data_IF_035246052918
#
_entry.id   IF_035246052918
#
_cell.length_a   1.000
_cell.length_b   1.000
_cell.length_c   1.000
_cell.angle_alpha   90.00
_cell.angle_beta   90.00
_cell.angle_gamma   90.00
#
_symmetry.space_group_name_H-M   'P 1'
#
loop_
_entity.id
_entity.type
_entity.pdbx_description
1 polymer ?
#
# COMPACT_ATOMS: atom_id res chain seq x y z
N UNK A 1 83.12 -15.53 -22.64
CA UNK A 1 84.59 -16.36 -21.79
C UNK A 1 83.58 -16.71 -20.78
N UNK A 2 82.36 -17.81 -21.06
CA UNK A 2 83.06 -19.59 -21.22
C UNK A 2 83.33 -19.99 -19.84
N UNK A 3 82.59 -20.16 -18.85
CA UNK A 3 83.02 -21.66 -18.37
C UNK A 3 82.18 -22.46 -16.89
N UNK A 4 80.96 -23.27 -17.73
CA UNK A 4 80.38 -24.15 -17.27
C UNK A 4 81.20 -25.47 -16.71
N UNK A 5 81.05 -26.72 -15.45
CA UNK A 5 81.38 -27.58 -15.48
C UNK A 5 82.59 -27.65 -13.55
N UNK A 6 82.38 -27.90 -12.79
CA UNK A 6 82.05 -29.58 -13.36
C UNK A 6 81.79 -29.87 -11.49
N UNK A 7 80.66 -30.58 -11.67
CA UNK A 7 80.12 -32.10 -10.90
C UNK A 7 80.59 -32.56 -9.90
N UNK A 8 79.64 -32.62 -8.74
CA UNK A 8 78.87 -34.05 -8.44
C UNK A 8 79.78 -35.18 -7.18
N UNK A 9 78.73 -35.04 -6.42
CA UNK A 9 78.59 -36.69 -5.46
C UNK A 9 79.99 -36.69 -4.66
N UNK A 10 79.79 -37.29 -3.23
CA UNK A 10 78.68 -37.70 -2.54
C UNK A 10 79.12 -37.86 -0.79
N UNK A 11 78.52 -37.43 0.04
CA UNK A 11 78.08 -38.14 1.46
C UNK A 11 79.09 -38.16 2.32
N UNK A 12 79.52 -37.76 3.80
CA UNK A 12 78.05 -37.82 4.72
C UNK A 12 78.72 -37.12 6.22
N UNK A 13 76.92 -36.84 6.88
CA UNK A 13 76.99 -36.68 8.22
C UNK A 13 76.79 -34.69 8.51
N UNK A 14 75.59 -34.60 8.53
CA UNK A 14 75.53 -33.95 9.14
C UNK A 14 73.84 -33.59 9.62
N UNK A 15 72.92 -34.85 10.37
CA UNK A 15 71.84 -34.73 10.44
C UNK A 15 71.52 -33.86 11.68
N UNK A 16 71.10 -32.47 11.71
CA UNK A 16 70.01 -32.41 13.13
C UNK A 16 69.32 -31.24 12.45
N UNK A 17 67.96 -31.13 12.91
CA UNK A 17 67.07 -30.06 13.04
C UNK A 17 65.92 -29.00 12.07
N UNK A 18 65.15 -29.47 10.89
CA UNK A 18 64.59 -28.49 10.87
C UNK A 18 63.25 -28.13 12.31
N UNK A 19 62.93 -26.62 12.74
CA UNK A 19 61.77 -26.66 13.62
C UNK A 19 60.87 -26.22 12.35
N UNK A 20 60.14 -26.86 12.25
CA UNK A 20 58.77 -26.74 12.08
C UNK A 20 58.18 -25.56 12.67
N UNK A 21 58.30 -24.53 12.63
CA UNK A 21 57.48 -23.40 13.21
C UNK A 21 55.77 -23.54 12.80
N UNK A 22 54.99 -23.94 13.69
CA UNK A 22 53.96 -24.16 13.83
C UNK A 22 53.24 -22.65 14.29
N UNK A 23 52.20 -22.18 13.18
CA UNK A 23 51.33 -20.72 13.64
C UNK A 23 50.84 -21.23 15.17
N UNK A 24 50.87 -20.51 15.95
CA UNK A 24 50.55 -20.27 17.29
C UNK A 24 48.81 -20.67 17.00
N UNK A 25 48.15 -21.56 17.99
CA UNK A 25 46.81 -22.55 17.57
C UNK A 25 46.19 -20.80 18.61
N UNK A 26 45.83 -20.20 18.29
CA UNK A 26 44.68 -19.10 19.11
C UNK A 26 43.51 -19.93 19.04
N UNK A 27 43.02 -20.46 20.65
CA UNK A 27 42.27 -21.09 20.62
C UNK A 27 40.83 -20.39 20.20
N UNK A 28 39.78 -20.62 19.60
CA UNK A 28 38.66 -20.02 19.29
C UNK A 28 37.98 -20.15 20.40
N UNK A 29 37.75 -19.01 21.27
CA UNK A 29 37.06 -18.66 22.23
C UNK A 29 35.33 -19.04 21.98
N UNK A 30 34.65 -20.17 22.14
CA UNK A 30 33.26 -20.40 22.02
C UNK A 30 32.70 -19.18 23.37
N UNK A 31 31.58 -18.37 22.31
CA UNK A 31 30.90 -17.64 22.70
C UNK A 31 31.26 -16.16 22.11
N UNK A 32 31.93 -15.65 21.68
CA UNK A 32 32.47 -14.83 20.56
C UNK A 32 31.69 -14.62 19.31
N UNK A 33 30.16 -14.03 19.68
CA UNK A 33 29.69 -13.60 18.21
C UNK A 33 30.48 -12.50 17.75
N UNK A 34 31.07 -13.24 16.45
CA UNK A 34 31.28 -11.69 15.81
C UNK A 34 30.25 -11.02 15.06
N UNK A 35 30.22 -10.40 15.64
CA UNK A 35 29.47 -8.69 15.44
C UNK A 35 29.99 -8.49 14.01
N UNK A 36 28.75 -8.81 12.87
CA UNK A 36 28.75 -8.23 11.53
C UNK A 36 29.20 -7.09 10.92
N UNK A 37 30.13 -6.27 10.45
CA UNK A 37 30.36 -4.84 11.27
C UNK A 37 28.85 -4.73 10.00
N UNK A 38 28.78 -3.42 10.50
CA UNK A 38 27.45 -2.59 9.98
C UNK A 38 27.26 -2.93 8.11
N UNK A 39 28.54 -2.35 8.02
CA UNK A 39 28.51 -2.19 6.70
C UNK A 39 28.53 -3.52 5.79
N UNK A 40 28.80 -4.60 6.60
CA UNK A 40 28.76 -5.81 5.82
C UNK A 40 27.30 -6.51 6.26
N UNK A 41 26.61 -5.65 7.12
CA UNK A 41 25.32 -5.89 7.64
C UNK A 41 24.47 -5.27 6.30
N UNK A 42 25.11 -3.81 5.73
CA UNK A 42 24.32 -3.43 4.55
C UNK A 42 24.21 -3.77 3.34
N UNK A 43 25.39 -4.16 3.04
CA UNK A 43 25.96 -5.36 1.69
C UNK A 43 25.01 -7.10 1.90
N UNK A 44 25.13 -7.57 2.75
CA UNK A 44 24.01 -8.19 2.91
C UNK A 44 22.11 -8.11 3.07
N UNK A 45 22.03 -7.32 3.50
CA UNK A 45 20.35 -6.75 3.37
C UNK A 45 20.70 -6.09 2.05
N UNK A 46 21.11 -5.47 1.05
CA UNK A 46 21.16 -4.84 0.17
C UNK A 46 20.62 -5.86 -0.74
N UNK A 47 22.18 -7.46 -0.88
CA UNK A 47 21.53 -8.32 -1.52
C UNK A 47 20.23 -9.11 -1.21
N UNK A 48 19.83 -8.95 0.08
CA UNK A 48 18.46 -9.45 0.80
C UNK A 48 17.27 -9.04 0.45
N UNK A 49 17.40 -7.99 0.12
CA UNK A 49 16.40 -6.84 -0.38
C UNK A 49 16.34 -5.87 -1.66
N UNK A 50 17.09 -5.73 -2.50
CA UNK A 50 17.27 -5.51 -3.71
C UNK A 50 17.58 -6.42 -4.94
N UNK A 51 17.23 -6.23 -5.55
CA UNK A 51 17.94 -7.15 -7.10
C UNK A 51 18.42 -5.98 -8.04
N UNK A 52 19.01 -5.44 -8.37
CA UNK A 52 19.83 -4.63 -9.30
C UNK A 52 19.89 -4.58 -10.54
N UNK A 53 20.15 -6.38 -10.71
CA UNK A 53 19.96 -7.39 -11.71
C UNK A 53 18.90 -7.02 -13.28
N UNK A 54 17.51 -6.96 -12.30
CA UNK A 54 16.39 -6.67 -13.10
C UNK A 54 16.39 -5.43 -13.82
N UNK A 55 16.00 -5.59 -15.40
CA UNK A 55 15.76 -4.12 -16.74
C UNK A 55 14.58 -4.40 -17.42
N UNK A 56 14.01 -3.76 -18.08
CA UNK A 56 13.04 -3.48 -18.74
C UNK A 56 13.33 -4.59 -19.83
N UNK A 57 14.36 -5.16 -19.72
CA UNK A 57 14.82 -6.32 -21.10
C UNK A 57 14.34 -7.80 -20.36
N UNK A 58 14.33 -7.81 -18.82
CA UNK A 58 13.96 -9.33 -18.03
C UNK A 58 12.32 -10.01 -18.87
N UNK A 59 12.82 -10.86 -19.47
CA UNK A 59 11.49 -11.72 -19.67
C UNK A 59 10.25 -11.28 -19.28
N UNK A 60 9.91 -11.82 -17.92
CA UNK A 60 8.61 -11.14 -17.24
C UNK A 60 8.82 -10.44 -16.99
N UNK A 61 9.34 -9.27 -16.90
CA UNK A 61 8.83 -7.96 -16.97
C UNK A 61 7.98 -7.75 -18.42
N UNK A 62 8.88 -7.78 -19.98
CA UNK A 62 8.30 -7.77 -21.21
C UNK A 62 7.13 -8.40 -21.37
N UNK A 63 6.90 -9.87 -20.60
CA UNK A 63 6.07 -10.39 -20.91
C UNK A 63 4.26 -9.65 -20.06
N UNK A 64 5.00 -9.49 -18.85
CA UNK A 64 3.62 -9.23 -17.97
C UNK A 64 3.13 -7.40 -18.71
N UNK A 65 4.18 -6.44 -18.67
CA UNK A 65 3.93 -5.48 -20.34
C UNK A 65 2.86 -5.23 -20.43
N UNK A 66 3.80 -6.15 -22.09
CA UNK A 66 3.11 -6.29 -22.80
C UNK A 66 1.10 -6.62 -22.51
N UNK A 67 0.89 -8.09 -21.77
CA UNK A 67 -0.35 -8.72 -21.56
C UNK A 67 -1.07 -7.49 -20.61
N UNK A 68 -0.43 -7.08 -19.73
CA UNK A 68 -1.20 -5.66 -18.95
C UNK A 68 -1.55 -5.01 -19.91
N UNK A 69 -0.92 -3.95 -21.00
CA UNK A 69 -1.49 -3.10 -21.58
C UNK A 69 -2.40 -3.50 -22.68
N UNK A 70 -2.64 -4.85 -23.19
CA UNK A 70 -3.67 -5.87 -23.69
C UNK A 70 -4.58 -5.61 -22.89
N UNK A 71 -5.10 -5.04 -21.68
CA UNK A 71 -6.47 -5.44 -20.50
C UNK A 71 -6.17 -6.95 -20.25
N UNK A 72 -5.44 -7.51 -20.65
CA UNK A 72 -5.45 -8.93 -19.45
C UNK A 72 -5.66 -9.01 -18.43
N UNK A 73 -7.11 -9.60 -17.53
CA UNK A 73 -6.90 -9.21 -16.17
C UNK A 73 -6.17 -10.24 -15.61
N UNK A 74 -5.70 -11.40 -16.11
CA UNK A 74 -4.62 -12.59 -15.16
C UNK A 74 -3.70 -11.80 -15.25
N UNK A 75 -3.11 -10.90 -16.08
CA UNK A 75 -1.65 -10.13 -16.12
C UNK A 75 -1.65 -9.35 -15.13
N UNK A 76 -2.96 -8.22 -15.00
CA UNK A 76 -3.40 -7.66 -13.82
C UNK A 76 -3.53 -8.38 -12.41
N UNK A 77 -3.94 -9.45 -12.50
CA UNK A 77 -3.56 -9.89 -10.87
C UNK A 77 -2.19 -10.58 -10.57
N UNK A 78 -1.78 -10.81 -11.87
CA UNK A 78 -0.03 -11.73 -11.74
C UNK A 78 0.82 -10.23 -11.09
N UNK A 79 0.82 -9.12 -11.67
CA UNK A 79 1.44 -7.89 -11.58
C UNK A 79 1.51 -7.33 -10.06
N UNK A 80 0.03 -7.33 -9.68
CA UNK A 80 -0.63 -6.75 -8.54
C UNK A 80 -0.17 -7.85 -7.58
N UNK A 81 0.35 -8.93 -7.71
CA UNK A 81 0.80 -10.34 -7.01
C UNK A 81 2.18 -9.88 -6.85
N UNK A 82 2.73 -9.86 -8.14
CA UNK A 82 4.38 -9.11 -8.37
C UNK A 82 4.92 -8.37 -7.29
N UNK A 83 3.90 -7.16 -7.34
CA UNK A 83 4.62 -5.43 -6.32
C UNK A 83 4.24 -5.86 -5.25
N UNK A 84 3.02 -6.87 -4.61
CA UNK A 84 3.36 -7.15 -3.47
C UNK A 84 4.05 -8.11 -3.08
N UNK A 85 5.10 -9.14 -3.58
CA UNK A 85 5.96 -9.93 -3.18
C UNK A 85 6.98 -9.48 -2.39
N UNK A 86 7.37 -10.22 -1.27
CA UNK A 86 8.32 -9.63 -0.67
C UNK A 86 9.79 -10.45 -1.24
N UNK A 87 9.63 -11.32 -2.04
CA UNK A 87 11.03 -11.59 -2.43
C UNK A 87 11.60 -10.67 -3.27
N UNK A 88 12.69 -10.53 -3.04
CA UNK A 88 13.96 -8.87 -3.74
C UNK A 88 13.85 -9.15 -5.60
N UNK A 89 13.67 -10.02 -6.64
CA UNK A 89 13.52 -10.43 -7.98
C UNK A 89 12.51 -9.96 -8.08
N UNK A 90 11.54 -10.33 -7.69
CA UNK A 90 9.81 -10.33 -8.11
C UNK A 90 9.40 -8.92 -7.79
N UNK A 91 10.14 -8.15 -6.44
CA UNK A 91 9.87 -6.99 -6.08
C UNK A 91 10.83 -6.49 -6.90
N UNK A 92 11.84 -6.41 -7.37
CA UNK A 92 12.35 -5.40 -8.58
C UNK A 92 11.76 -5.59 -10.11
N UNK A 93 11.38 -6.73 -10.48
CA UNK A 93 10.57 -6.85 -11.57
C UNK A 93 9.24 -5.94 -11.41
N UNK A 94 8.60 -6.39 -10.45
CA UNK A 94 7.55 -5.07 -10.03
C UNK A 94 7.52 -3.73 -10.11
N UNK A 95 8.88 -3.04 -9.81
CA UNK A 95 9.30 -2.24 -9.34
C UNK A 95 9.75 -1.56 -10.81
N UNK A 96 10.34 -2.00 -11.74
CA UNK A 96 10.34 -1.63 -13.25
C UNK A 96 9.51 -2.17 -13.85
N UNK A 97 8.04 -3.01 -14.02
CA UNK A 97 6.95 -2.79 -14.07
C UNK A 97 6.49 -1.85 -14.24
N UNK A 98 6.42 -0.92 -12.95
CA UNK A 98 5.28 -0.33 -12.41
C UNK A 98 6.02 1.16 -13.01
N UNK A 99 7.55 1.30 -13.66
CA UNK A 99 8.08 2.58 -14.10
C UNK A 99 7.45 2.13 -15.54
N UNK A 100 7.62 1.13 -16.08
CA UNK A 100 7.21 1.24 -17.67
C UNK A 100 5.41 1.38 -17.67
N UNK A 101 5.22 0.93 -17.03
CA UNK A 101 3.58 1.96 -16.72
C UNK A 101 3.47 3.33 -17.08
N UNK A 102 4.09 3.57 -15.55
CA UNK A 102 3.90 4.91 -15.26
C UNK A 102 4.74 6.04 -16.76
N UNK A 103 5.70 5.44 -17.39
CA UNK A 103 6.50 6.07 -19.08
C UNK A 103 5.12 6.04 -19.56
N UNK A 104 4.55 4.44 -19.90
CA UNK A 104 3.43 5.05 -21.05
C UNK A 104 2.15 5.75 -20.66
N UNK A 105 1.59 5.94 -19.31
CA UNK A 105 0.46 7.03 -18.74
C UNK A 105 0.76 7.87 -18.70
N UNK A 106 2.06 8.37 -18.82
CA UNK A 106 2.82 9.83 -18.65
C UNK A 106 2.37 10.30 -20.06
N UNK A 107 2.84 9.51 -21.56
CA UNK A 107 3.14 9.58 -22.43
C UNK A 107 1.36 9.88 -23.16
N UNK A 108 0.71 9.02 -22.66
CA UNK A 108 -0.65 8.73 -23.10
C UNK A 108 -1.58 10.11 -22.36
N UNK A 109 -0.98 10.72 -21.13
CA UNK A 109 -1.74 12.40 -20.62
C UNK A 109 -1.46 13.18 -21.29
N UNK A 110 0.06 12.67 -21.63
CA UNK A 110 -0.02 14.02 -22.89
C UNK A 110 -0.27 14.10 -24.08
N UNK A 111 -1.05 13.21 -24.76
CA UNK A 111 -1.67 13.16 -25.54
C UNK A 111 -3.21 13.62 -25.46
N UNK A 112 -3.75 13.37 -24.29
CA UNK A 112 -5.43 12.97 -24.19
C UNK A 112 -5.53 13.77 -23.38
N UNK A 113 -4.66 14.28 -22.09
CA UNK A 113 -4.89 14.99 -21.31
C UNK A 113 -5.92 14.78 -20.05
N UNK A 114 -6.45 15.03 -19.56
CA UNK A 114 -6.94 14.80 -17.70
C UNK A 114 -8.32 13.56 -18.24
N UNK A 115 -8.30 13.28 -19.64
CA UNK A 115 -9.13 12.04 -19.90
C UNK A 115 -8.57 11.08 -19.98
N UNK A 116 -7.28 10.78 -20.01
CA UNK A 116 -6.86 9.25 -20.02
C UNK A 116 -6.25 8.85 -18.56
N UNK A 117 -7.03 9.98 -17.02
CA UNK A 117 -6.26 9.96 -16.29
C UNK A 117 -7.13 8.73 -15.50
N UNK A 118 -6.97 7.52 -14.73
CA UNK A 118 -8.01 7.19 -14.10
C UNK A 118 -8.55 8.06 -12.76
N UNK A 119 -10.13 7.61 -12.53
CA UNK A 119 -10.45 8.25 -11.42
C UNK A 119 -10.66 7.56 -9.75
N UNK A 120 -10.06 7.98 -8.63
CA UNK A 120 -9.96 7.08 -7.55
C UNK A 120 -10.65 7.79 -6.68
N UNK A 121 -11.39 6.98 -6.63
CA UNK A 121 -12.64 6.91 -5.58
C UNK A 121 -12.73 5.99 -4.15
N UNK A 122 -12.62 6.78 -2.97
CA UNK A 122 -12.16 5.93 -1.48
C UNK A 122 -13.56 5.78 -0.91
N UNK A 123 -14.20 4.99 -0.57
CA UNK A 123 -15.12 4.33 0.48
C UNK A 123 -15.24 4.05 1.66
N UNK A 124 -15.83 4.51 2.84
CA UNK A 124 -15.57 4.38 3.95
C UNK A 124 -16.90 4.03 4.44
N UNK A 125 -17.07 3.57 5.66
CA UNK A 125 -18.52 3.91 6.32
C UNK A 125 -18.44 2.83 7.32
N UNK A 126 -19.14 2.86 8.58
CA UNK A 126 -18.95 1.72 9.79
C UNK A 126 -19.53 0.60 9.27
N UNK A 127 -18.94 -0.70 10.24
CA UNK A 127 -19.48 -2.03 9.68
C UNK A 127 -21.39 -2.12 10.00
N UNK A 128 -22.09 -2.67 8.56
CA UNK A 128 -23.63 -2.82 8.64
C UNK A 128 -24.03 -1.39 7.74
N UNK A 129 -23.18 -0.49 7.50
CA UNK A 129 -23.70 0.63 6.62
C UNK A 129 -24.40 0.33 5.41
N UNK A 130 -23.86 -1.03 4.89
CA UNK A 130 -24.35 -1.39 3.52
C UNK A 130 -22.99 -0.79 2.30
N UNK A 131 -21.76 -0.94 2.75
CA UNK A 131 -20.71 -0.76 1.82
C UNK A 131 -20.51 -1.38 1.10
N UNK A 132 -20.64 -2.78 0.60
CA UNK A 132 -20.65 -3.91 -0.77
C UNK A 132 -21.36 -3.65 -1.40
N UNK A 133 -23.16 -3.89 -0.77
CA UNK A 133 -24.04 -3.89 -1.38
C UNK A 133 -24.16 -2.42 -2.23
N UNK A 134 -23.65 -1.06 -1.94
CA UNK A 134 -23.07 0.05 -2.46
C UNK A 134 -22.53 0.34 -3.33
N UNK A 135 -21.20 -0.08 -3.45
CA UNK A 135 -20.42 -1.02 -4.13
C UNK A 135 -20.62 -1.22 -5.57
N UNK A 136 -21.02 -2.46 -5.29
CA UNK A 136 -22.18 -3.40 -6.19
C UNK A 136 -22.97 -2.64 -7.25
N UNK A 137 -23.45 -2.02 -6.71
CA UNK A 137 -25.00 -1.27 -7.16
C UNK A 137 -24.31 -0.54 -7.94
N UNK A 138 -23.03 0.65 -6.97
CA UNK A 138 -22.42 1.42 -7.95
C UNK A 138 -21.58 1.21 -9.07
N UNK A 139 -20.84 0.51 -8.99
CA UNK A 139 -20.08 -0.21 -10.15
C UNK A 139 -20.59 -0.59 -11.23
N UNK A 140 -21.93 -2.00 -10.98
CA UNK A 140 -22.91 -1.48 -11.94
C UNK A 140 -23.42 -0.37 -12.91
N UNK A 141 -24.10 0.87 -12.02
CA UNK A 141 -24.28 1.71 -12.48
C UNK A 141 -23.35 2.27 -14.02
N UNK A 142 -21.89 2.14 -13.01
CA UNK A 142 -20.72 3.20 -14.20
C UNK A 142 -20.23 2.11 -15.12
N UNK A 143 -20.20 0.78 -14.89
CA UNK A 143 -20.22 -0.29 -16.15
C UNK A 143 -21.36 -0.36 -17.16
N UNK A 144 -22.73 -0.69 -16.99
CA UNK A 144 -23.81 -0.61 -17.29
C UNK A 144 -24.38 0.79 -18.25
N UNK A 145 -24.65 2.29 -17.41
CA UNK A 145 -25.16 2.82 -17.90
C UNK A 145 -23.94 3.75 -17.99
N UNK A 146 -22.63 4.29 -17.86
CA UNK A 146 -21.50 4.82 -18.09
C UNK A 146 -20.48 4.51 -18.76
N UNK A 147 -20.71 3.04 -19.43
CA UNK A 147 -19.76 2.41 -20.53
C UNK A 147 -18.49 2.42 -19.51
N UNK A 148 -17.78 2.79 -18.28
CA UNK A 148 -16.40 2.54 -17.89
C UNK A 148 -15.96 1.03 -17.39
N UNK A 149 -14.79 0.82 -17.07
CA UNK A 149 -14.48 0.00 -16.44
C UNK A 149 -13.80 0.20 -15.32
N UNK A 150 -14.16 -0.65 -13.88
CA UNK A 150 -14.13 -0.20 -12.54
C UNK A 150 -13.74 -1.46 -12.09
N UNK A 151 -12.56 -1.39 -11.16
CA UNK A 151 -11.31 -1.55 -10.45
C UNK A 151 -12.28 -1.10 -9.27
N UNK A 152 -12.26 -2.29 -7.88
CA UNK A 152 -12.52 -2.35 -6.43
C UNK A 152 -10.94 -3.15 -5.55
N UNK A 153 -10.79 -1.83 -5.22
CA UNK A 153 -9.49 -2.30 -4.47
C UNK A 153 -10.14 -2.11 -2.96
N UNK A 154 -10.08 -3.75 -2.41
CA UNK A 154 -10.49 -3.77 -0.65
C UNK A 154 -9.23 -3.73 0.46
N UNK A 155 -9.17 -3.11 1.42
CA UNK A 155 -8.20 -3.11 2.51
C UNK A 155 -9.04 -3.38 3.66
N UNK A 156 -8.06 -4.88 4.68
CA UNK A 156 -8.69 -5.59 5.08
C UNK A 156 -7.33 -5.45 6.12
N UNK A 157 -7.65 -4.73 7.13
CA UNK A 157 -6.04 -4.55 8.25
C UNK A 157 -5.99 -5.67 8.93
N UNK A 158 -7.01 -6.19 9.56
CA UNK A 158 -7.23 -7.86 10.50
C UNK A 158 -6.66 -8.80 9.32
N UNK A 159 -6.24 -8.74 8.34
CA UNK A 159 -5.77 -10.11 7.47
C UNK A 159 -4.10 -10.20 7.76
N UNK A 160 -3.63 -8.92 8.51
CA UNK A 160 -2.51 -9.33 9.15
C UNK A 160 -1.84 -10.66 10.06
N UNK A 161 -3.19 -10.76 10.75
CA UNK A 161 -3.39 -12.02 11.93
C UNK A 161 -3.39 -13.10 10.63
N UNK A 162 -4.40 -13.07 9.72
CA UNK A 162 -4.55 -14.32 9.05
C UNK A 162 -3.78 -14.67 7.35
N UNK A 163 -2.68 -13.75 7.53
CA UNK A 163 -2.06 -14.06 5.92
C UNK A 163 -2.91 -14.09 4.52
N UNK A 164 -3.92 -12.55 4.35
CA UNK A 164 -4.67 -12.60 3.36
C UNK A 164 -5.88 -13.65 3.37
N UNK A 165 -6.99 -12.92 2.98
CA UNK A 165 -8.15 -13.82 2.77
C UNK A 165 -8.29 -13.68 1.04
N UNK A 166 -8.66 -14.92 0.59
CA UNK A 166 -8.47 -15.29 -0.90
C UNK A 166 -9.85 -14.97 -1.56
N UNK A 167 -10.75 -15.03 -0.81
CA UNK A 167 -12.18 -14.93 -1.72
C UNK A 167 -13.46 -14.85 -0.59
N UNK A 168 -13.11 -13.40 0.67
CA UNK A 168 -13.77 -13.31 1.56
C UNK A 168 -15.12 -12.44 1.18
N UNK A 169 -14.89 -11.61 0.55
CA UNK A 169 -15.72 -10.13 -0.43
C UNK A 169 -16.42 -10.69 -1.45
N UNK A 170 -15.53 -11.40 -2.64
CA UNK A 170 -15.76 -11.81 -3.45
C UNK A 170 -17.40 -12.36 -3.42
N UNK A 171 -18.46 -12.88 -2.47
CA UNK A 171 -19.32 -13.20 -1.69
C UNK A 171 -20.18 -12.01 -2.00
N UNK A 172 -19.87 -11.03 -1.44
CA UNK A 172 -20.65 -9.85 -1.25
C UNK A 172 -21.33 -8.82 -2.23
N UNK A 173 -20.36 -8.79 -3.48
CA UNK A 173 -20.09 -8.82 -4.79
C UNK A 173 -20.43 -9.66 -5.73
N UNK A 174 -21.44 -10.39 -5.62
CA UNK A 174 -21.47 -11.30 -6.90
C UNK A 174 -22.03 -10.98 -8.43
N UNK A 175 -22.98 -10.31 -8.61
CA UNK A 175 -23.04 -9.68 -9.67
C UNK A 175 -21.68 -8.59 -10.50
N UNK A 176 -20.89 -8.02 -9.66
CA UNK A 176 -19.87 -7.21 -10.29
C UNK A 176 -18.97 -8.15 -10.12
N UNK A 177 -17.96 -9.40 -9.65
CA UNK A 177 -17.22 -10.11 -9.98
C UNK A 177 -17.56 -10.62 -10.76
N UNK A 178 -18.68 -10.86 -11.43
CA UNK A 178 -18.60 -11.42 -12.74
C UNK A 178 -19.05 -10.94 -14.24
N UNK A 179 -18.90 -9.44 -13.97
CA UNK A 179 -19.18 -8.40 -14.70
C UNK A 179 -17.45 -8.56 -15.42
N UNK A 180 -17.33 -8.33 -16.75
CA UNK A 180 -16.09 -8.64 -17.63
C UNK A 180 -15.31 -7.20 -17.60
N UNK A 181 -16.02 -6.18 -17.23
CA UNK A 181 -15.68 -4.87 -17.22
C UNK A 181 -15.45 -4.24 -15.55
N UNK A 182 -15.66 -5.41 -14.93
CA UNK A 182 -14.69 -4.91 -13.43
C UNK A 182 -14.43 -6.21 -13.05
N UNK A 183 -12.92 -5.64 -12.17
CA UNK A 183 -12.41 -6.09 -11.45
C UNK A 183 -12.53 -5.60 -9.95
N UNK A 184 -12.00 -7.36 -9.31
CA UNK A 184 -12.16 -6.78 -7.73
C UNK A 184 -11.15 -7.50 -7.30
N UNK A 185 -10.06 -6.94 -6.59
CA UNK A 185 -9.26 -7.64 -5.66
C UNK A 185 -9.32 -6.86 -4.48
N UNK A 186 -9.17 -8.43 -3.62
CA UNK A 186 -8.53 -8.30 -1.75
C UNK A 186 -7.40 -7.92 -1.79
N UNK A 187 -6.70 -6.72 -1.05
CA UNK A 187 -4.86 -6.51 -0.61
C UNK A 187 -4.71 -7.19 0.45
N UNK A 188 -3.79 -8.00 0.54
CA UNK A 188 -3.25 -8.91 1.84
C UNK A 188 -2.45 -7.71 2.41
N UNK A 189 -2.80 -7.24 3.84
CA UNK A 189 -1.80 -6.84 4.82
C UNK A 189 -0.29 -7.44 4.81
N UNK A 190 0.50 -6.52 4.82
CA UNK A 190 1.99 -7.26 4.78
C UNK A 190 2.42 -7.24 6.41
N UNK A 191 1.51 -7.09 7.07
CA UNK A 191 1.78 -7.33 8.77
C UNK A 191 2.06 -5.89 9.59
N UNK A 192 1.30 -4.83 9.08
CA UNK A 192 1.42 -3.22 9.18
C UNK A 192 0.76 -2.63 8.26
N UNK A 193 -0.47 -1.70 8.85
CA UNK A 193 -0.76 -0.09 8.14
C UNK A 193 0.06 -0.17 6.97
N UNK A 194 1.23 0.48 7.03
CA UNK A 194 2.47 1.56 6.16
C UNK A 194 2.27 0.13 5.16
N UNK A 195 2.82 -0.98 4.94
CA UNK A 195 2.26 -1.82 3.87
C UNK A 195 1.10 -2.52 3.51
N UNK A 196 0.71 -2.38 3.89
CA UNK A 196 -0.96 -2.54 3.42
C UNK A 196 -0.94 -1.01 1.85
N UNK A 197 -0.53 0.07 2.42
CA UNK A 197 -0.98 1.16 1.88
C UNK A 197 0.14 1.18 0.47
N UNK A 198 1.21 0.45 0.24
CA UNK A 198 2.20 0.31 -0.74
C UNK A 198 1.66 -0.13 -1.39
N UNK A 199 0.98 -1.27 -1.49
CA UNK A 199 0.40 -2.13 -2.48
C UNK A 199 -0.53 -1.47 -3.09
N UNK A 200 -1.46 -1.16 -2.88
CA UNK A 200 -2.43 -0.56 -3.16
C UNK A 200 -1.99 0.34 -3.88
N UNK A 201 -1.26 0.99 -4.14
CA UNK A 201 -0.60 2.51 -4.92
C UNK A 201 -0.20 2.04 -5.95
N UNK A 202 0.53 0.89 -5.54
CA UNK A 202 1.07 0.01 -6.84
C UNK A 202 0.19 -0.35 -8.00
N UNK A 203 -0.80 -1.34 -7.07
CA UNK A 203 -2.09 -2.23 -7.71
C UNK A 203 -2.92 -0.65 -8.78
N UNK A 204 -3.44 0.45 -7.92
CA UNK A 204 -4.11 1.94 -8.55
C UNK A 204 -3.04 2.10 -9.98
N UNK A 205 -1.72 2.55 -10.18
CA UNK A 205 -0.76 2.43 -11.10
C UNK A 205 -1.08 1.28 -12.35
N UNK A 206 -1.24 0.11 -11.56
CA UNK A 206 -1.73 -1.13 -12.60
C UNK A 206 -2.89 -1.13 -13.62
N UNK A 207 -3.89 -1.08 -12.74
CA UNK A 207 -5.35 -0.50 -13.02
C UNK A 207 -5.15 0.30 -14.10
N UNK A 208 -4.40 1.41 -13.68
CA UNK A 208 -4.40 2.69 -15.12
C UNK A 208 -3.89 2.15 -16.27
N UNK A 209 -2.66 1.39 -16.21
CA UNK A 209 -2.41 0.97 -17.06
C UNK A 209 -3.10 -0.41 -18.12
N UNK A 210 -3.40 -0.72 -17.34
CA UNK A 210 -4.87 -1.81 -17.21
C UNK A 210 -5.97 -1.74 -18.44
N UNK A 211 -5.77 -0.16 -18.29
CA UNK A 211 -7.22 0.33 -19.01
C UNK A 211 -8.37 0.82 -17.89
N UNK A 212 -8.50 0.99 -16.96
CA UNK A 212 -8.96 1.19 -16.37
C UNK A 212 -10.24 2.02 -15.95
N UNK A 213 -11.07 2.56 -16.24
CA UNK A 213 -11.19 4.16 -15.98
C UNK A 213 -11.75 5.14 -14.49
N UNK A 214 -12.29 4.02 -13.52
CA UNK A 214 -12.53 3.57 -11.98
C UNK A 214 -11.52 2.93 -11.37
N UNK A 215 -11.00 3.18 -10.42
CA UNK A 215 -10.59 2.61 -9.28
C UNK A 215 -11.17 3.31 -7.83
N UNK A 216 -12.18 1.86 -7.32
CA UNK A 216 -13.00 2.20 -5.91
C UNK A 216 -11.87 1.67 -5.02
N UNK A 217 -11.60 2.00 -4.27
CA UNK A 217 -10.42 1.79 -2.78
C UNK A 217 -11.61 1.89 -1.30
N UNK A 218 -11.66 -0.11 -0.74
CA UNK A 218 -12.52 0.20 0.21
C UNK A 218 -11.73 0.05 1.49
N UNK A 219 -12.03 0.96 2.36
CA UNK A 219 -11.86 -0.05 3.75
C UNK A 219 -12.71 -1.13 4.06
N UNK A 220 -12.14 -1.99 4.72
CA UNK A 220 -13.10 -3.16 5.43
C UNK A 220 -12.42 -3.06 7.06
N UNK A 221 -13.58 -2.63 7.80
CA UNK A 221 -13.88 -2.33 9.22
C UNK A 221 -13.13 -1.52 9.88
N UNK A 222 -13.10 -1.48 11.14
CA UNK A 222 -13.06 -0.25 12.32
C UNK A 222 -11.43 -0.32 12.51
N UNK A 223 -11.06 0.77 11.87
CA UNK A 223 -9.64 1.40 12.37
C UNK A 223 -9.28 2.73 12.41
N UNK A 224 -7.80 3.35 11.63
CA UNK A 224 -7.35 4.55 11.20
C UNK A 224 -7.24 4.45 9.89
N UNK A 225 -7.32 3.52 9.01
CA UNK A 225 -7.48 3.35 7.31
C UNK A 225 -8.29 4.72 6.94
N UNK A 226 -9.05 5.37 7.09
CA UNK A 226 -9.69 6.09 6.23
C UNK A 226 -8.66 7.37 5.81
N UNK A 227 -7.80 7.44 7.11
CA UNK A 227 -6.68 8.75 6.72
C UNK A 227 -5.62 8.35 5.16
N UNK A 228 -5.50 7.01 5.34
CA UNK A 228 -4.78 6.58 4.61
C UNK A 228 -5.50 6.01 3.13
N UNK A 229 -6.58 6.11 3.13
CA UNK A 229 -7.59 6.11 1.91
C UNK A 229 -7.82 7.65 1.47
N UNK A 230 -8.10 8.53 2.18
CA UNK A 230 -8.27 9.97 1.50
C UNK A 230 -7.00 10.35 1.39
N UNK A 231 -5.81 9.95 1.36
CA UNK A 231 -4.47 9.99 0.78
C UNK A 231 -4.77 9.12 -0.41
N UNK A 232 -5.06 8.11 -0.38
CA UNK A 232 -4.85 7.58 -1.90
C UNK A 232 -6.17 7.94 -3.12
N UNK A 233 -7.17 8.19 -2.96
CA UNK A 233 -8.01 8.57 -3.83
C UNK A 233 -8.27 10.30 -3.85
N UNK A 234 -9.21 10.52 -4.97
CA UNK A 234 -9.23 12.14 -5.38
C UNK A 234 -10.31 12.37 -4.54
N UNK A 235 -11.60 11.33 -4.88
CA UNK A 235 -12.65 11.44 -3.86
C UNK A 235 -12.62 10.60 -2.95
N UNK A 236 -13.12 11.45 -1.71
CA UNK A 236 -13.45 10.47 -0.51
C UNK A 236 -15.37 10.77 -0.42
N UNK A 237 -15.66 9.22 -0.72
CA UNK A 237 -17.73 9.02 0.15
C UNK A 237 -17.21 8.45 1.31
N UNK A 238 -17.97 9.02 2.05
CA UNK A 238 -18.52 8.30 3.60
C UNK A 238 -20.16 7.78 3.35
N UNK A 239 -20.37 6.47 3.77
CA UNK A 239 -21.38 6.15 3.88
C UNK A 239 -22.22 5.98 5.12
N UNK A 240 -22.94 6.67 5.35
CA UNK A 240 -23.67 6.43 6.51
C UNK A 240 -25.04 5.59 6.71
N UNK A 241 -24.91 5.50 8.24
CA UNK A 241 -26.40 4.46 8.07
C UNK A 241 -27.71 5.01 9.03
N UNK A 242 -29.03 5.20 8.73
CA UNK A 242 -30.24 5.59 9.24
C UNK A 242 -30.21 5.54 10.62
N UNK A 243 -29.65 4.25 11.27
CA UNK A 243 -30.58 3.62 12.10
C UNK A 243 -29.57 3.87 13.63
N UNK A 244 -28.76 4.88 13.83
CA UNK A 244 -27.95 4.97 14.83
C UNK A 244 -28.32 6.19 15.52
N UNK A 245 -28.83 6.53 16.68
CA UNK A 245 -28.50 8.29 16.70
C UNK A 245 -27.79 8.56 17.78
N UNK A 246 -26.78 7.96 17.76
CA UNK A 246 -25.34 8.34 18.39
C UNK A 246 -24.65 8.33 17.70
N UNK A 247 -24.32 8.05 15.77
CA UNK A 247 -22.95 7.84 15.42
C UNK A 247 -22.69 9.61 15.00
N UNK A 248 -23.33 10.41 15.04
CA UNK A 248 -22.79 11.49 15.33
C UNK A 248 -21.68 11.97 16.08
N UNK A 249 -21.56 10.95 17.35
CA UNK A 249 -20.19 11.38 18.21
C UNK A 249 -19.27 9.65 17.80
N UNK A 250 -19.90 8.87 16.87
CA UNK A 250 -19.18 7.52 16.74
C UNK A 250 -18.49 7.94 15.22
N UNK A 251 -18.70 8.70 14.34
CA UNK A 251 -18.17 9.22 13.38
C UNK A 251 -17.05 10.21 13.41
N UNK A 252 -15.80 9.69 13.55
CA UNK A 252 -15.05 10.83 14.46
C UNK A 252 -14.84 11.89 13.34
N UNK A 253 -14.79 13.05 13.85
CA UNK A 253 -15.02 14.45 13.63
C UNK A 253 -13.58 14.23 12.46
N UNK A 254 -12.63 13.55 12.79
CA UNK A 254 -11.85 13.49 11.24
C UNK A 254 -11.90 13.08 10.01
N UNK A 255 -12.43 11.88 10.21
CA UNK A 255 -12.89 11.20 8.82
C UNK A 255 -14.19 12.09 7.95
N UNK A 256 -15.27 12.87 9.01
CA UNK A 256 -16.21 13.77 8.25
C UNK A 256 -15.53 15.08 7.35
N UNK A 257 -14.22 15.52 8.12
CA UNK A 257 -13.51 16.38 7.52
C UNK A 257 -12.64 16.11 6.59
N UNK A 258 -12.16 15.03 6.28
CA UNK A 258 -12.10 13.94 4.94
C UNK A 258 -13.06 13.66 4.14
N UNK A 259 -14.01 13.99 3.98
CA UNK A 259 -14.98 13.11 3.59
C UNK A 259 -15.50 14.77 2.07
N UNK A 260 -15.56 14.46 1.00
CA UNK A 260 -16.03 15.07 -0.50
C UNK A 260 -17.46 15.13 -0.20
N UNK A 261 -18.35 13.80 -0.47
CA UNK A 261 -19.50 12.93 -0.25
C UNK A 261 -19.72 12.17 0.69
N UNK A 262 -20.74 12.36 1.74
CA UNK A 262 -21.41 11.59 2.40
C UNK A 262 -22.97 11.29 1.71
N UNK A 263 -23.01 9.92 1.81
CA UNK A 263 -24.32 9.24 1.38
C UNK A 263 -25.23 8.27 2.79
N UNK A 264 -26.01 8.83 3.05
CA UNK A 264 -26.53 8.04 4.50
C UNK A 264 -27.55 7.19 3.39
N UNK A 265 -26.74 5.52 2.90
CA UNK A 265 -27.76 4.81 2.73
C UNK A 265 -29.26 3.97 3.56
N UNK A 266 -29.59 3.14 3.07
CA UNK A 266 -30.93 2.74 3.34
C UNK A 266 -32.17 3.43 3.46
N UNK A 267 -32.36 4.75 2.50
CA UNK A 267 -33.01 5.54 2.29
C UNK A 267 -34.88 5.10 1.43
N UNK A 268 -34.71 3.94 2.62
CA UNK A 268 -36.06 3.00 2.00
C UNK A 268 -37.11 2.18 2.93
N UNK A 269 -38.22 1.77 2.92
CA UNK A 269 -38.94 1.39 3.87
C UNK A 269 -39.82 2.32 5.00
N UNK A 270 -39.29 1.31 6.38
CA UNK A 270 -39.50 1.95 7.32
C UNK A 270 -38.20 2.90 7.88
N UNK A 271 -37.07 2.96 7.23
CA UNK A 271 -36.20 3.41 7.21
C UNK A 271 -35.89 5.23 6.84
N UNK A 272 -36.91 5.68 5.74
CA UNK A 272 -36.78 6.42 4.97
C UNK A 272 -37.04 7.78 5.98
N UNK A 273 -37.80 7.49 7.28
CA UNK A 273 -38.09 8.90 7.73
C UNK A 273 -36.56 9.39 8.58
N UNK A 274 -36.08 8.40 8.89
CA UNK A 274 -34.60 8.39 9.64
C UNK A 274 -33.43 8.78 9.11
N UNK A 275 -33.44 8.09 7.55
CA UNK A 275 -32.97 8.96 6.62
C UNK A 275 -32.64 10.33 6.29
N UNK A 276 -33.78 10.97 6.34
CA UNK A 276 -34.55 12.27 6.07
C UNK A 276 -33.34 12.92 7.29
N UNK A 277 -33.84 12.61 7.99
CA UNK A 277 -33.76 13.15 9.82
C UNK A 277 -31.77 12.86 10.09
N UNK A 278 -31.25 11.82 9.08
CA UNK A 278 -29.81 11.76 9.69
C UNK A 278 -29.22 12.91 9.00
N UNK A 279 -29.70 13.10 7.50
CA UNK A 279 -29.24 14.08 6.08
C UNK A 279 -28.91 15.40 7.02
N UNK A 280 -30.52 15.68 7.45
CA UNK A 280 -30.16 16.74 8.17
C UNK A 280 -29.55 17.36 8.94
N UNK A 281 -29.41 16.10 9.88
CA UNK A 281 -28.09 16.53 11.29
C UNK A 281 -26.75 16.77 10.11
N UNK A 282 -26.28 15.56 9.32
CA UNK A 282 -25.10 15.70 8.98
C UNK A 282 -25.10 17.44 7.95
N UNK A 283 -25.52 17.80 7.31
CA UNK A 283 -25.86 18.63 6.73
C UNK A 283 -25.85 19.72 7.57
N UNK A 284 -26.08 19.83 8.82
CA UNK A 284 -26.04 21.03 10.00
C UNK A 284 -24.54 20.88 10.22
N UNK A 285 -23.58 19.77 10.44
CA UNK A 285 -22.72 20.13 11.16
C UNK A 285 -21.52 19.94 10.10
N UNK A 286 -21.82 19.82 8.80
CA UNK A 286 -20.87 20.31 7.26
C UNK A 286 -20.84 22.28 8.07
N UNK A 287 -22.10 22.55 8.04
CA UNK A 287 -22.14 23.85 7.97
C UNK A 287 -20.64 24.58 9.08
N UNK A 288 -20.59 24.03 9.74
CA UNK A 288 -19.40 24.54 10.60
C UNK A 288 -17.89 24.16 10.38
N UNK A 289 -17.61 22.87 9.17
CA UNK A 289 -16.38 22.50 9.11
C UNK A 289 -16.11 23.76 7.53
N UNK A 290 -14.26 23.60 7.63
CA UNK A 290 -14.21 24.24 6.31
C UNK A 290 -14.24 23.06 4.90
N UNK A 291 -14.97 23.58 3.89
CA UNK A 291 -14.54 22.70 2.70
C UNK A 291 -12.68 22.29 2.66
N UNK A 292 -12.30 21.02 2.64
CA UNK A 292 -11.00 21.05 2.33
C UNK A 292 -10.29 21.61 0.84
N UNK A 293 -11.59 21.71 -0.51
CA UNK A 293 -11.11 22.60 -1.29
C UNK A 293 -12.38 23.05 -1.80
N UNK A 294 -11.64 24.40 -2.36
CA UNK A 294 -12.18 25.48 -2.15
C UNK A 294 -13.43 25.48 -3.35
N UNK A 295 -13.33 24.76 -4.10
CA UNK A 295 -14.32 24.64 -5.59
C UNK A 295 -15.33 23.73 -5.24
N UNK A 296 -15.06 22.15 -4.20
CA UNK A 296 -15.90 21.97 -3.50
C UNK A 296 -16.63 21.46 -2.10
N UNK A 297 -17.58 21.87 -2.04
CA UNK A 297 -18.56 21.82 -1.14
C UNK A 297 -19.44 20.56 -0.71
N UNK A 298 -18.62 19.81 0.32
CA UNK A 298 -19.13 18.21 0.75
C UNK A 298 -20.86 18.28 0.98
N UNK A 299 -21.29 17.53 0.10
CA UNK A 299 -22.92 17.30 0.25
C UNK A 299 -23.40 16.36 1.05
N UNK A 300 -24.10 15.72 1.71
CA UNK A 300 -24.98 14.51 1.96
C UNK A 300 -26.08 14.38 1.21
N UNK A 301 -26.27 13.11 0.58
CA UNK A 301 -26.74 12.64 -0.16
C UNK A 301 -27.69 11.34 0.18
N UNK A 302 -28.81 10.75 -0.36
CA UNK A 302 -29.88 9.70 -0.01
C UNK A 302 -29.29 8.74 -0.74
N UNK A 303 -29.69 7.50 -0.35
CA UNK A 303 -29.64 6.52 -1.30
C UNK A 303 -29.90 5.08 -0.73
N UNK A 304 -30.75 4.35 -2.00
CA UNK A 304 -30.81 2.88 -1.47
C UNK A 304 -30.76 2.41 -2.65
N UNK A 305 -30.55 0.85 -2.37
CA UNK A 305 -29.82 0.16 -3.35
C UNK A 305 -31.06 -0.50 -4.42
N UNK A 306 -32.24 -0.78 -3.34
CA UNK A 306 -33.23 -0.46 -4.06
C UNK A 306 -34.05 0.21 -4.50
N UNK A 307 -33.42 1.36 -5.06
CA UNK A 307 -33.49 2.96 -5.81
C UNK A 307 -32.74 2.65 -7.14
N UNK A 308 -32.60 2.53 -7.73
CA UNK A 308 -31.77 2.50 -9.22
C UNK A 308 -31.44 4.08 -9.02
N UNK A 309 -32.81 4.80 -9.36
CA UNK A 309 -32.20 6.41 -9.63
C UNK A 309 -31.22 7.24 -8.56
N UNK A 310 -31.43 6.53 -7.28
CA UNK A 310 -30.74 7.23 -6.33
C UNK A 310 -29.11 6.88 -6.63
N UNK A 311 -28.90 5.84 -6.55
CA UNK A 311 -27.68 5.41 -7.39
C UNK A 311 -26.61 6.30 -7.75
N UNK A 312 -27.60 6.08 -9.27
CA UNK A 312 -27.33 6.55 -10.54
C UNK A 312 -26.94 7.99 -9.53
N UNK A 313 -28.11 9.24 -9.25
CA UNK A 313 -27.63 10.37 -8.73
C UNK A 313 -26.87 10.80 -7.76
N UNK A 314 -26.02 9.76 -7.46
CA UNK A 314 -24.56 9.83 -6.24
C UNK A 314 -23.56 9.91 -7.22
N UNK A 315 -23.95 8.60 -8.64
CA UNK A 315 -23.06 8.81 -9.58
C UNK A 315 -22.42 9.89 -10.26
N UNK A 316 -23.75 10.56 -10.52
CA UNK A 316 -23.91 12.51 -11.30
C UNK A 316 -22.99 12.92 -10.51
N UNK A 317 -23.23 13.26 -8.88
CA UNK A 317 -22.26 14.05 -8.28
C UNK A 317 -21.27 13.56 -7.86
N UNK A 318 -20.86 12.54 -7.70
CA UNK A 318 -19.59 12.22 -8.11
C UNK A 318 -18.70 12.31 -9.23
N UNK A 319 -19.29 12.80 -10.44
CA UNK A 319 -18.91 12.93 -12.04
C UNK A 319 -18.45 15.10 -11.95
N UNK A 320 -19.65 14.81 -11.13
CA UNK A 320 -19.74 16.59 -10.60
C UNK A 320 -18.29 16.67 -10.08
N UNK A 321 -17.98 16.54 -9.14
CA UNK A 321 -16.90 16.56 -8.30
C UNK A 321 -15.51 16.22 -8.87
N UNK A 322 -15.72 14.95 -9.86
CA UNK A 322 -14.94 14.99 -10.93
C UNK A 322 -13.71 16.03 -11.98
N UNK A 323 -15.30 16.70 -12.55
CA UNK A 323 -15.09 17.85 -13.33
C UNK A 323 -14.57 19.17 -12.44
N UNK A 324 -15.32 19.44 -11.72
CA UNK A 324 -14.75 20.38 -10.38
C UNK A 324 -13.77 20.62 -9.60
N UNK A 325 -13.06 19.36 -9.77
CA UNK A 325 -11.82 19.37 -9.33
C UNK A 325 -10.68 19.36 -10.29
N UNK A 326 -10.92 18.66 -11.62
CA UNK A 326 -10.18 18.90 -12.66
C UNK A 326 -9.81 20.29 -13.47
N UNK A 327 -11.13 21.16 -13.66
CA UNK A 327 -11.26 22.35 -13.60
C UNK A 327 -10.21 23.32 -13.24
N UNK A 328 -9.99 23.18 -11.62
CA UNK A 328 -9.54 23.66 -10.66
C UNK A 328 -8.11 23.67 -10.79
N UNK A 329 -7.82 22.34 -11.59
CA UNK A 329 -6.32 22.37 -11.30
C UNK A 329 -5.82 21.68 -9.81
N UNK A 330 -6.58 21.63 -8.78
CA UNK A 330 -6.31 20.63 -7.52
C UNK A 330 -6.19 19.45 -7.47
N UNK A 331 -6.58 18.84 -8.82
CA UNK A 331 -6.32 17.30 -8.63
C UNK A 331 -4.88 16.94 -9.29
N UNK A 332 -4.12 17.64 -10.12
CA UNK A 332 -3.41 17.50 -10.13
C UNK A 332 -2.14 17.58 -9.11
N UNK A 333 -2.29 19.10 -7.96
CA UNK A 333 -1.73 18.98 -7.36
C UNK A 333 -1.60 18.00 -6.32
N UNK A 334 -2.84 17.50 -5.79
CA UNK A 334 -3.34 16.77 -4.63
C UNK A 334 -2.57 15.33 -4.91
N UNK A 335 -2.49 14.88 -6.24
CA UNK A 335 -1.87 13.67 -6.77
C UNK A 335 -0.67 13.65 -6.86
N UNK A 336 -0.27 14.96 -7.12
CA UNK A 336 1.33 15.04 -6.21
C UNK A 336 1.89 14.96 -4.90
N UNK A 337 1.16 15.97 -4.03
CA UNK A 337 1.58 15.92 -2.71
C UNK A 337 1.27 14.58 -2.21
N UNK A 338 -0.06 13.58 -2.83
CA UNK A 338 0.19 12.26 -2.43
C UNK A 338 1.71 11.28 -2.63
N UNK A 339 1.99 11.90 -3.58
CA UNK A 339 3.02 10.85 -4.19
C UNK A 339 4.28 11.07 -3.41
N UNK A 340 4.27 12.29 -2.90
CA UNK A 340 5.50 13.18 -2.09
C UNK A 340 5.38 12.38 -0.55
N UNK A 341 4.42 12.43 -0.12
CA UNK A 341 4.50 11.77 1.16
C UNK A 341 4.39 10.00 0.99
N UNK A 342 3.66 9.45 0.24
CA UNK A 342 4.09 8.13 0.28
C UNK A 342 5.70 7.69 -0.13
N UNK A 343 6.34 8.49 -1.06
CA UNK A 343 7.83 7.96 -1.11
C UNK A 343 8.13 8.34 0.43
N UNK A 344 7.74 9.64 1.22
CA UNK A 344 8.38 9.33 2.60
C UNK A 344 7.78 8.24 3.39
N UNK A 345 6.71 7.68 3.42
CA UNK A 345 5.84 6.87 4.24
C UNK A 345 6.48 5.22 4.01
N UNK A 346 6.89 5.21 2.43
CA UNK A 346 7.74 4.19 2.50
C UNK A 346 9.45 4.26 2.97
N UNK A 347 9.43 4.91 3.05
CA UNK A 347 10.90 5.11 3.20
C UNK A 347 11.17 4.86 4.88
N UNK A 348 10.07 5.37 5.64
CA UNK A 348 9.77 5.35 7.22
C UNK A 348 9.58 3.52 7.52
N UNK A 349 9.05 3.19 6.38
CA UNK A 349 8.73 1.68 6.66
C UNK A 349 9.96 0.97 6.65
N UNK A 350 10.28 1.22 5.58
CA UNK A 350 11.69 0.22 4.97
C UNK A 350 12.69 0.48 6.26
N UNK A 351 13.22 1.86 6.68
CA UNK A 351 14.00 2.33 7.91
C UNK A 351 13.32 1.60 8.93
N UNK A 352 12.49 1.33 9.01
CA UNK A 352 11.83 0.37 10.09
C UNK A 352 12.27 -0.67 10.56
N UNK A 353 11.81 -1.31 9.09
CA UNK A 353 12.11 -2.87 8.94
C UNK A 353 13.17 -3.10 8.89
N UNK A 354 14.30 -2.53 8.49
CA UNK A 354 15.93 -2.29 8.68
C UNK A 354 16.01 -2.48 10.50
N UNK A 355 15.81 -1.44 10.66
CA UNK A 355 16.16 -1.33 12.29
C UNK A 355 15.56 -2.71 13.15
N UNK A 356 14.46 -3.73 12.96
CA UNK A 356 13.84 -3.80 13.68
C UNK A 356 14.68 -5.59 13.47
N UNK A 357 15.02 -5.71 12.58
CA UNK A 357 15.42 -6.69 12.23
C UNK A 357 16.93 -6.66 12.53
N UNK A 358 17.68 -5.63 12.60
CA UNK A 358 19.14 -5.70 13.46
C UNK A 358 19.38 -6.36 14.60
N UNK A 359 20.38 -7.56 14.36
CA UNK A 359 20.56 -8.66 15.34
C UNK A 359 20.56 -7.99 16.81
N UNK A 360 21.23 -6.46 17.07
CA UNK A 360 21.82 -5.97 18.42
C UNK A 360 20.07 -5.71 19.01
N UNK A 361 19.04 -4.99 18.00
CA UNK A 361 17.84 -4.54 18.16
C UNK A 361 17.14 -5.45 18.58
N UNK A 362 16.99 -6.43 17.65
CA UNK A 362 16.16 -7.47 18.08
C UNK A 362 16.32 -8.62 19.20
N UNK A 363 17.64 -8.58 19.84
CA UNK A 363 17.68 -8.89 20.89
C UNK A 363 17.64 -8.26 22.03
N UNK A 364 17.60 -6.74 21.93
CA UNK A 364 17.20 -5.96 23.24
C UNK A 364 15.58 -5.58 22.85
N UNK A 365 15.07 -5.29 22.18
CA UNK A 365 14.13 -4.83 22.39
C UNK A 365 12.90 -5.56 22.92
N UNK A 366 12.63 -7.20 23.44
CA UNK A 366 12.26 -7.69 24.02
C UNK A 366 12.55 -7.24 25.17
N UNK A 367 13.82 -7.01 26.14
CA UNK A 367 14.47 -6.48 26.81
C UNK A 367 13.88 -5.39 27.43
N UNK A 368 14.10 -4.06 26.62
CA UNK A 368 13.41 -2.93 27.22
C UNK A 368 12.05 -2.69 27.43
N UNK A 369 11.09 -3.62 26.40
CA UNK A 369 9.72 -3.96 26.41
C UNK A 369 9.22 -4.02 27.83
N UNK A 370 10.20 -5.22 28.62
CA UNK A 370 10.00 -6.02 29.71
C UNK A 370 10.01 -4.73 30.92
N UNK A 371 11.15 -4.08 30.58
CA UNK A 371 11.57 -2.94 31.46
C UNK A 371 10.71 -1.60 31.58
N UNK A 372 9.99 -1.50 30.29
CA UNK A 372 8.82 -0.50 30.31
C UNK A 372 8.10 -0.69 30.93
N UNK A 373 6.89 -1.68 31.22
CA UNK A 373 6.52 -2.69 31.58
C UNK A 373 6.51 -2.65 32.97
N UNK A 374 7.83 -3.02 33.64
CA UNK A 374 8.01 -2.74 35.11
C UNK A 374 8.70 -1.79 35.50
N UNK A 375 8.30 -0.52 34.82
CA UNK A 375 8.57 0.80 35.26
C UNK A 375 10.25 0.82 35.70
N UNK A 376 10.70 0.04 35.33
CA UNK A 376 12.64 0.59 35.13
C UNK A 376 13.35 1.30 34.08
N UNK A 377 12.47 2.02 33.19
CA UNK A 377 12.90 2.46 32.05
C UNK A 377 11.83 3.34 31.62
N UNK A 378 11.82 4.76 31.11
CA UNK A 378 10.52 5.32 30.05
C UNK A 378 10.75 5.13 28.80
N UNK A 379 9.96 4.79 28.07
CA UNK A 379 9.56 5.05 26.82
C UNK A 379 10.90 5.15 25.72
N UNK A 380 11.09 6.57 26.07
CA UNK A 380 11.71 7.56 25.06
C UNK A 380 13.13 7.06 26.06
N UNK A 381 13.34 6.92 26.77
CA UNK A 381 14.74 6.34 26.75
C UNK A 381 15.43 5.13 26.36
N UNK A 382 14.33 4.37 26.48
CA UNK A 382 14.52 2.65 25.97
C UNK A 382 14.70 2.86 24.24
N UNK A 383 13.89 4.24 23.61
CA UNK A 383 14.05 4.17 22.46
C UNK A 383 14.97 4.87 22.02
N UNK A 384 15.74 5.45 22.81
CA UNK A 384 16.92 6.39 22.65
C UNK A 384 18.42 5.34 22.87
N UNK A 385 18.64 4.47 23.01
CA UNK A 385 19.10 3.34 23.52
C UNK A 385 19.20 2.66 22.28
N UNK A 386 17.87 2.16 22.17
CA UNK A 386 17.72 1.34 20.66
C UNK A 386 18.79 2.30 19.47
N UNK A 387 17.76 3.26 19.63
CA UNK A 387 19.09 4.54 18.46
C UNK A 387 20.16 3.98 18.32
N UNK A 388 21.22 4.40 19.91
CA UNK A 388 22.43 4.29 19.96
C UNK A 388 23.34 3.04 19.55
N UNK A 389 22.50 2.02 20.16
CA UNK A 389 22.83 0.31 19.93
C UNK A 389 23.11 0.44 18.55
N UNK A 390 22.19 0.68 17.56
CA UNK A 390 21.64 0.43 16.23
C UNK A 390 23.09 1.44 15.58
N UNK A 391 23.30 2.62 15.53
CA UNK A 391 24.22 3.51 15.41
C UNK A 391 25.54 3.00 15.80
N UNK A 392 25.89 2.06 17.04
CA UNK A 392 26.85 2.14 17.67
C UNK A 392 27.94 2.89 18.39
N UNK A 393 26.49 4.20 19.07
CA UNK A 393 27.37 5.36 19.70
C UNK A 393 26.74 5.39 21.08
#
# INVERSE_FOLDING_TARGET
MSNLATKLWRISQFRQFSASFSKPYIPTIEGVNKSVPFENLLEEYSRIHWDDTVTAEDPTVKRMFTNLMAGQRAALASAITLVESKNPTKRAQGNVLLKLVLDEERDKYKRLGRDSMIFRIGISGSPGVGKSSFIEAMGNELTVNRGKKVAVLTIDPTSAMTGGSVLGDLTRMQELSRNPMAYIRQSPTSGSLGGVTRGIHEAVILCEGAGYDVVIIETVGVGQSEVSVSDMCDMMCLLLSPAHGDELQGVKRGIMEMSDLLVVTKDDGDLKAKAKMTQAEYISALKFMRPRLDVWRPEVMRSSIMDKESVSNVCSKIYEFWDAIGESGDLERRRQEQMQKWMWNHVKDEIMAVFQKHPKIANLAPQLERDIKSGKTTPGLAAETMIRVFFGV
#
